data_IF_125774974681
#
_entry.id   IF_125774974681
#
_cell.length_a   1.000
_cell.length_b   1.000
_cell.length_c   1.000
_cell.angle_alpha   90.00
_cell.angle_beta   90.00
_cell.angle_gamma   90.00
#
_symmetry.space_group_name_H-M   'P 1'
#
loop_
_entity.id
_entity.type
_entity.pdbx_description
1 polymer ?
#
# COMPACT_ATOMS: atom_id res chain seq x y z
N UNK A 1 -6.23 35.59 1.47
CA UNK A 1 -5.62 33.99 1.03
C UNK A 1 -6.59 33.11 0.65
N UNK A 2 -6.04 33.04 -0.76
CA UNK A 2 -7.36 32.36 -1.50
C UNK A 2 -7.47 30.53 -1.14
N UNK A 3 -8.75 30.11 -1.28
CA UNK A 3 -9.05 28.53 -0.99
C UNK A 3 -8.07 27.51 -1.32
N UNK A 4 -7.05 28.02 -2.28
CA UNK A 4 -6.08 27.15 -2.97
C UNK A 4 -4.88 27.25 -1.72
N UNK A 5 -4.70 28.63 -1.61
CA UNK A 5 -3.62 28.91 -0.28
C UNK A 5 -4.27 28.07 0.96
N UNK A 6 -5.25 27.93 1.51
CA UNK A 6 -5.73 27.00 2.59
C UNK A 6 -5.97 25.54 2.19
N UNK A 7 -6.45 24.91 1.19
CA UNK A 7 -6.66 23.62 0.62
C UNK A 7 -5.00 22.87 1.03
N UNK A 8 -3.89 23.90 0.04
CA UNK A 8 -2.80 23.43 -0.16
C UNK A 8 -1.97 23.76 1.31
N UNK A 9 -2.23 24.13 2.16
CA UNK A 9 -1.83 24.18 3.64
C UNK A 9 -2.36 23.25 4.58
N UNK A 10 -3.69 22.71 4.50
CA UNK A 10 -4.31 21.94 5.30
C UNK A 10 -3.55 20.29 4.46
N UNK A 11 -3.49 20.35 3.23
CA UNK A 11 -3.04 18.81 2.51
C UNK A 11 -1.71 18.98 3.41
N UNK A 12 -0.80 20.00 2.93
CA UNK A 12 0.71 19.56 3.36
C UNK A 12 0.80 19.50 4.97
N UNK A 13 -0.32 19.67 5.93
CA UNK A 13 0.16 19.92 7.13
C UNK A 13 -0.44 17.99 7.09
N UNK A 14 -1.07 17.73 6.37
CA UNK A 14 -2.10 16.18 6.30
C UNK A 14 -0.85 15.32 6.16
N UNK A 15 0.06 15.26 5.04
CA UNK A 15 0.91 14.79 4.58
C UNK A 15 2.07 15.01 5.43
N UNK A 16 2.63 15.59 6.20
CA UNK A 16 3.69 15.29 7.42
C UNK A 16 4.62 15.54 6.82
N UNK A 17 5.15 16.35 5.44
CA UNK A 17 6.68 16.21 5.06
C UNK A 17 6.57 17.83 4.13
N UNK A 18 7.96 18.18 4.19
CA UNK A 18 8.37 19.47 3.74
C UNK A 18 8.09 20.21 3.39
N UNK A 19 8.42 21.75 3.97
CA UNK A 19 8.01 22.92 3.60
C UNK A 19 7.99 23.53 2.51
N UNK A 20 8.93 23.34 1.67
CA UNK A 20 9.76 24.16 0.16
C UNK A 20 9.27 23.56 -0.69
N UNK A 21 8.38 22.52 -1.44
CA UNK A 21 8.10 22.06 -2.55
C UNK A 21 6.58 23.19 -3.45
N UNK A 22 7.12 23.86 -3.82
CA UNK A 22 6.04 24.96 -4.39
C UNK A 22 5.20 24.46 -5.59
N UNK A 23 4.76 22.87 -5.37
CA UNK A 23 3.61 22.37 -6.18
C UNK A 23 2.93 22.96 -6.60
N UNK A 24 2.33 23.28 -7.88
CA UNK A 24 1.63 24.64 -8.62
C UNK A 24 0.86 23.19 -9.41
N UNK A 25 -0.47 23.09 -8.09
CA UNK A 25 -1.25 22.22 -8.44
C UNK A 25 -2.34 22.67 -9.56
N UNK A 26 -2.80 22.30 -10.83
CA UNK A 26 -4.01 22.38 -11.58
C UNK A 26 -5.14 21.52 -11.40
N UNK A 27 -5.94 22.23 -10.30
CA UNK A 27 -7.17 21.05 -9.80
C UNK A 27 -8.36 21.16 -11.01
N UNK A 28 -8.13 21.58 -12.31
CA UNK A 28 -8.72 21.21 -13.78
C UNK A 28 -8.44 19.82 -14.24
N UNK A 29 -6.96 19.55 -14.19
CA UNK A 29 -6.16 18.24 -14.58
C UNK A 29 -6.44 17.13 -14.12
N UNK A 30 -7.16 16.39 -14.38
CA UNK A 30 -7.66 15.23 -13.81
C UNK A 30 -6.47 14.20 -13.12
N UNK A 31 -5.35 14.23 -13.80
CA UNK A 31 -4.18 13.83 -12.77
C UNK A 31 -3.15 14.40 -11.90
N UNK A 32 -3.84 15.29 -11.86
CA UNK A 32 -3.16 16.43 -10.66
C UNK A 32 -4.32 16.34 -9.41
N UNK A 33 -5.98 16.07 -9.46
CA UNK A 33 -6.81 15.66 -9.00
C UNK A 33 -6.52 14.19 -8.79
N UNK A 34 -6.61 13.42 -9.02
CA UNK A 34 -6.03 11.76 -8.85
C UNK A 34 -4.96 12.07 -7.89
N UNK A 35 -3.74 12.73 -8.18
CA UNK A 35 -2.37 12.41 -7.10
C UNK A 35 -2.56 12.93 -6.09
N UNK A 36 -3.64 14.23 -6.07
CA UNK A 36 -3.88 14.85 -4.70
C UNK A 36 -5.10 13.82 -3.97
N UNK A 37 -5.72 13.08 -4.16
CA UNK A 37 -6.74 11.95 -3.87
C UNK A 37 -6.09 10.76 -3.23
N UNK A 38 -5.20 10.13 -3.87
CA UNK A 38 -4.51 9.45 -3.99
C UNK A 38 -3.23 9.40 -2.60
N UNK A 39 -2.49 10.69 -2.55
CA UNK A 39 -1.88 11.04 -1.92
C UNK A 39 -2.51 11.41 -0.28
N UNK A 40 -3.62 11.80 -0.09
CA UNK A 40 -4.87 11.79 0.98
C UNK A 40 -4.99 10.55 1.15
N UNK A 41 -5.61 9.93 -0.03
CA UNK A 41 -6.37 8.56 0.77
C UNK A 41 -5.23 7.29 1.55
N UNK A 42 -3.55 7.91 0.96
CA UNK A 42 -2.86 7.90 1.72
C UNK A 42 -2.43 8.16 2.95
N UNK A 43 -2.41 9.29 3.08
CA UNK A 43 -2.32 10.14 4.85
C UNK A 43 -3.14 9.43 5.22
N UNK A 44 -4.51 9.50 4.71
CA UNK A 44 -5.82 8.89 6.02
C UNK A 44 -5.12 7.58 6.48
N UNK A 45 -4.86 6.69 5.87
CA UNK A 45 -4.91 5.33 5.90
C UNK A 45 -3.70 5.41 7.06
N UNK A 46 -2.74 5.79 6.88
CA UNK A 46 -1.42 5.69 7.72
C UNK A 46 -1.81 6.49 9.04
N UNK A 47 -2.44 8.05 9.02
CA UNK A 47 -3.49 8.46 9.71
C UNK A 47 -4.13 7.20 11.54
N UNK A 48 -4.90 6.75 10.44
CA UNK A 48 -5.59 5.66 10.93
C UNK A 48 -5.33 4.15 11.37
N UNK A 49 -3.66 4.38 10.82
CA UNK A 49 -2.96 3.41 11.61
C UNK A 49 -2.17 2.80 12.95
N UNK A 50 -1.81 4.21 12.94
CA UNK A 50 -0.82 5.35 14.29
C UNK A 50 -2.46 5.45 15.35
N UNK A 51 -3.28 5.57 14.70
CA UNK A 51 -4.34 5.72 15.90
C UNK A 51 -4.81 4.94 16.05
N UNK A 52 -4.97 3.51 15.18
CA UNK A 52 -5.06 2.48 15.97
C UNK A 52 -4.36 1.18 16.72
N UNK A 53 -2.75 1.71 16.57
CA UNK A 53 -1.87 1.32 17.26
C UNK A 53 -1.74 1.44 18.74
N UNK A 54 -2.01 3.23 18.67
CA UNK A 54 -2.19 3.71 20.03
C UNK A 54 -3.36 3.13 20.76
N UNK A 55 -4.49 3.11 19.95
CA UNK A 55 -5.86 2.20 20.88
C UNK A 55 -5.53 0.91 21.09
N UNK A 56 -4.87 -0.01 20.42
CA UNK A 56 -4.33 -1.41 20.72
C UNK A 56 -3.69 -1.40 22.19
N UNK A 57 -3.02 -0.41 22.75
CA UNK A 57 -2.37 -0.45 23.90
C UNK A 57 -3.05 -0.27 24.77
N UNK A 58 -4.52 0.23 24.63
CA UNK A 58 -5.73 0.03 25.76
C UNK A 58 -6.42 -1.45 25.99
N UNK A 59 -6.81 -1.69 27.07
CA UNK A 59 -7.08 -3.03 27.47
C UNK A 59 -9.22 -3.22 26.80
N UNK A 60 -9.97 -1.80 27.01
CA UNK A 60 -11.26 -1.77 26.81
C UNK A 60 -11.02 -0.14 26.13
N UNK A 61 -12.22 -0.20 24.91
CA UNK A 61 -12.71 1.28 24.47
C UNK A 61 -12.99 2.29 25.08
N UNK A 62 -13.52 1.72 26.43
CA UNK A 62 -13.57 3.19 27.41
C UNK A 62 -12.31 3.41 28.39
N UNK A 63 -11.54 2.47 28.44
CA UNK A 63 -10.10 3.12 29.07
C UNK A 63 -9.40 3.80 28.05
N UNK A 64 -9.68 3.50 26.83
CA UNK A 64 -9.04 3.93 25.54
C UNK A 64 -9.11 5.88 25.65
N UNK A 65 -11.09 5.99 25.52
CA UNK A 65 -11.68 6.65 25.77
C UNK A 65 -10.96 8.15 26.67
N UNK A 66 -10.10 7.95 27.63
CA UNK A 66 -10.17 8.37 29.14
C UNK A 66 -8.43 8.90 28.55
N UNK A 67 -8.34 8.36 27.48
CA UNK A 67 -6.99 9.06 27.04
C UNK A 67 -6.54 9.12 25.49
N UNK A 68 -7.31 10.18 25.01
CA UNK A 68 -7.46 10.54 23.75
C UNK A 68 -5.65 10.84 23.25
N UNK A 69 -5.44 10.10 21.86
CA UNK A 69 -4.47 10.72 21.01
C UNK A 69 -3.86 12.43 21.12
N UNK A 70 -2.53 12.70 21.10
CA UNK A 70 -2.50 14.36 21.65
C UNK A 70 -2.75 14.75 20.48
N UNK A 71 -2.37 14.05 18.94
CA UNK A 71 -2.98 14.60 17.55
C UNK A 71 -4.56 14.01 16.91
N UNK A 72 -5.03 14.38 17.56
CA UNK A 72 -6.71 14.03 17.54
C UNK A 72 -7.37 14.86 18.75
N UNK A 73 -8.59 15.88 18.75
CA UNK A 73 -9.69 16.05 19.25
C UNK A 73 -10.44 14.70 19.81
N UNK A 74 -11.12 15.57 21.01
CA UNK A 74 -11.78 14.25 22.20
C UNK A 74 -12.91 13.56 20.97
N UNK A 75 -13.17 14.74 19.89
CA UNK A 75 -14.63 14.13 19.00
C UNK A 75 -13.91 13.03 18.18
N UNK A 76 -12.45 13.57 17.61
CA UNK A 76 -12.44 12.85 16.57
C UNK A 76 -11.56 11.32 17.31
N UNK A 77 -11.64 11.48 18.17
CA UNK A 77 -10.47 10.15 19.00
C UNK A 77 -11.73 9.28 19.30
N UNK A 78 -13.05 10.24 19.86
CA UNK A 78 -14.23 8.96 19.99
C UNK A 78 -14.98 8.71 18.87
N UNK A 79 -15.09 8.90 17.60
CA UNK A 79 -15.18 8.32 16.34
C UNK A 79 -13.97 7.29 16.25
N UNK A 80 -12.89 7.73 15.97
CA UNK A 80 -11.82 6.78 15.98
C UNK A 80 -11.95 5.11 17.17
N UNK A 81 -12.56 5.38 17.85
CA UNK A 81 -12.89 4.43 19.10
C UNK A 81 -13.42 3.46 18.55
N UNK A 82 -14.80 4.24 18.20
CA UNK A 82 -16.46 3.31 17.57
C UNK A 82 -15.89 2.93 16.76
N UNK A 83 -15.23 3.14 15.61
CA UNK A 83 -14.81 2.68 14.64
C UNK A 83 -14.26 1.78 14.84
N UNK A 84 -13.19 1.59 15.48
CA UNK A 84 -12.19 0.53 16.07
C UNK A 84 -12.66 -0.93 16.80
N UNK A 85 -13.88 -0.71 17.43
CA UNK A 85 -14.97 -1.36 18.23
C UNK A 85 -15.76 -2.02 17.40
N UNK A 86 -16.16 -1.05 15.82
CA UNK A 86 -17.23 -1.44 15.33
C UNK A 86 -17.39 -2.84 15.07
N UNK A 87 -18.51 -3.72 15.19
CA UNK A 87 -18.24 -5.48 14.65
C UNK A 87 -17.72 -5.32 12.99
N UNK A 88 -18.47 -4.71 12.20
CA UNK A 88 -17.91 -4.45 10.33
C UNK A 88 -15.90 -4.27 10.55
N UNK A 89 -15.33 -3.77 10.71
CA UNK A 89 -14.15 -3.16 11.45
C UNK A 89 -13.28 -4.58 11.24
N UNK A 90 -14.21 -4.61 12.65
CA UNK A 90 -12.88 -6.38 13.50
C UNK A 90 -13.46 -7.40 12.88
N UNK A 91 -14.46 -7.70 11.98
CA UNK A 91 -14.61 -8.81 11.02
C UNK A 91 -13.82 -8.88 9.70
N UNK A 92 -13.80 -7.19 9.44
CA UNK A 92 -12.90 -7.10 7.91
C UNK A 92 -11.04 -7.22 8.30
N UNK A 93 -10.73 -6.66 9.63
CA UNK A 93 -9.54 -7.26 10.20
C UNK A 93 -8.71 -8.50 10.36
N UNK A 94 -10.09 -9.42 10.62
CA UNK A 94 -9.80 -10.78 11.44
C UNK A 94 -9.78 -11.24 10.11
N UNK A 95 -10.61 -11.25 9.58
CA UNK A 95 -10.37 -11.76 7.97
C UNK A 95 -9.16 -11.31 6.82
N UNK A 96 -8.51 -9.98 6.84
CA UNK A 96 -7.62 -9.57 6.46
C UNK A 96 -6.51 -10.21 6.97
N UNK A 97 -6.34 -10.78 8.47
CA UNK A 97 -5.15 -11.63 9.40
C UNK A 97 -5.09 -12.54 8.91
N UNK A 98 -6.57 -13.38 8.58
CA UNK A 98 -6.49 -14.96 7.95
C UNK A 98 -6.09 -14.54 6.45
N UNK A 99 -6.20 -13.65 5.63
CA UNK A 99 -5.34 -13.55 4.45
C UNK A 99 -4.20 -13.23 4.42
N UNK A 100 -3.98 -12.54 4.97
CA UNK A 100 -2.43 -12.47 5.44
C UNK A 100 -1.21 -13.90 5.27
N UNK A 101 -1.95 -14.63 6.55
CA UNK A 101 -1.44 -15.56 6.76
C UNK A 101 -1.39 -17.01 5.51
N UNK A 102 -2.24 -16.48 4.49
CA UNK A 102 -2.32 -17.28 3.04
C UNK A 102 -0.93 -17.11 2.36
N UNK A 103 -0.43 -16.21 2.58
CA UNK A 103 0.58 -15.88 1.63
C UNK A 103 1.77 -16.38 1.54
N UNK A 104 1.92 -17.68 1.16
CA UNK A 104 2.91 -18.02 1.03
C UNK A 104 4.13 -17.57 0.17
N UNK A 105 4.38 -16.92 -0.61
CA UNK A 105 5.56 -16.93 -1.58
C UNK A 105 5.00 -15.11 -1.64
N UNK A 106 6.31 -14.37 -1.40
CA UNK A 106 6.58 -12.89 -1.44
C UNK A 106 7.09 -12.42 -3.10
N UNK A 107 6.37 -11.36 -3.63
CA UNK A 107 7.42 -11.01 -5.05
C UNK A 107 8.42 -9.98 -4.66
N UNK A 108 9.68 -10.33 -5.71
CA UNK A 108 10.44 -8.77 -5.14
C UNK A 108 10.68 -7.70 -6.22
N UNK A 109 8.93 -7.60 -6.91
CA UNK A 109 8.97 -6.14 -7.76
C UNK A 109 8.52 -4.83 -7.37
N UNK A 110 8.32 -5.04 -5.64
CA UNK A 110 8.28 -4.01 -4.95
C UNK A 110 7.08 -3.22 -5.87
N UNK A 111 6.91 -1.53 -5.78
CA UNK A 111 6.08 -1.06 -6.78
C UNK A 111 6.13 -1.04 -7.91
N UNK A 112 6.73 -1.91 -8.79
CA UNK A 112 6.52 -2.14 -9.81
C UNK A 112 5.57 -3.22 -10.64
N UNK A 113 4.45 -3.11 -10.59
CA UNK A 113 3.54 -3.85 -11.09
C UNK A 113 3.72 -4.90 -11.96
N UNK A 114 3.38 -6.12 -12.35
CA UNK A 114 4.03 -7.19 -12.64
C UNK A 114 3.81 -6.83 -14.80
N UNK A 115 2.78 -6.35 -15.07
CA UNK A 115 2.61 -5.66 -16.16
C UNK A 115 3.61 -4.55 -16.59
N UNK A 116 4.07 -4.08 -15.73
CA UNK A 116 5.33 -2.85 -15.85
C UNK A 116 6.62 -3.53 -16.32
N UNK A 117 6.95 -4.62 -14.87
CA UNK A 117 7.94 -5.89 -15.14
C UNK A 117 7.86 -6.34 -16.59
N UNK A 118 7.02 -7.00 -17.47
CA UNK A 118 6.73 -7.61 -18.50
C UNK A 118 6.67 -6.75 -19.77
N UNK A 119 6.21 -5.14 -19.39
CA UNK A 119 6.39 -4.50 -20.51
C UNK A 119 8.08 -4.20 -20.54
N UNK A 120 8.51 -3.62 -19.36
CA UNK A 120 10.24 -3.51 -19.27
C UNK A 120 11.07 -4.72 -19.55
N UNK A 121 10.30 -5.92 -20.06
CA UNK A 121 11.29 -7.19 -20.56
C UNK A 121 11.01 -7.25 -22.05
N UNK A 122 10.41 -6.29 -22.69
CA UNK A 122 10.02 -6.55 -24.23
C UNK A 122 11.61 -5.90 -24.51
N UNK A 123 12.16 -7.31 -25.70
CA UNK A 123 13.17 -6.11 -26.32
C UNK A 123 12.59 -5.59 -27.69
N UNK A 124 13.42 -5.32 -28.93
CA UNK A 124 12.63 -4.98 -30.33
C UNK A 124 12.80 -5.94 -31.10
N UNK A 125 13.20 -7.56 -30.51
CA UNK A 125 13.33 -8.19 -31.36
C UNK A 125 12.50 -9.70 -31.05
N UNK A 126 11.37 -9.45 -29.91
CA UNK A 126 10.46 -10.14 -29.73
C UNK A 126 9.55 -9.59 -28.86
N UNK A 127 8.12 -9.99 -29.22
CA UNK A 127 7.04 -9.80 -28.26
C UNK A 127 7.10 -10.95 -27.58
N UNK A 128 7.18 -11.76 -27.28
CA UNK A 128 6.94 -13.20 -26.57
C UNK A 128 7.58 -13.16 -25.14
N UNK A 129 7.34 -12.59 -23.86
CA UNK A 129 7.96 -12.83 -22.81
C UNK A 129 7.70 -14.20 -22.41
N UNK A 130 8.79 -15.16 -22.21
CA UNK A 130 8.93 -16.14 -21.48
C UNK A 130 7.85 -16.41 -19.89
N UNK A 131 6.73 -16.84 -19.78
CA UNK A 131 6.69 -16.63 -18.34
C UNK A 131 7.24 -17.21 -17.26
N UNK A 132 7.69 -18.13 -17.17
CA UNK A 132 8.92 -18.72 -16.54
C UNK A 132 10.16 -17.39 -15.92
N UNK A 133 10.49 -16.76 -17.23
CA UNK A 133 11.55 -15.84 -17.18
C UNK A 133 10.68 -14.50 -16.79
N UNK A 134 9.58 -14.35 -16.79
CA UNK A 134 8.87 -12.81 -15.64
C UNK A 134 8.17 -13.19 -14.58
N UNK A 135 8.03 -14.43 -14.12
CA UNK A 135 8.21 -15.10 -12.96
C UNK A 135 9.37 -14.92 -11.99
N UNK A 136 10.41 -15.48 -12.47
CA UNK A 136 11.79 -15.27 -12.01
C UNK A 136 11.99 -13.77 -11.76
N UNK A 137 11.63 -13.06 -13.12
CA UNK A 137 12.19 -11.29 -12.78
C UNK A 137 11.41 -10.81 -11.74
N UNK A 138 10.08 -11.43 -11.36
CA UNK A 138 9.32 -10.85 -10.19
C UNK A 138 9.71 -11.48 -8.76
N UNK A 139 9.74 -12.61 -8.48
CA UNK A 139 10.41 -13.32 -7.37
C UNK A 139 12.22 -13.78 -6.93
N UNK A 140 13.21 -13.16 -7.73
CA UNK A 140 14.26 -13.16 -7.28
C UNK A 140 14.68 -11.22 -7.02
N UNK A 141 15.58 -10.95 -6.13
CA UNK A 141 16.54 -9.57 -5.63
C UNK A 141 17.10 -9.84 -6.98
N UNK A 142 17.89 -8.16 -6.77
CA UNK A 142 18.71 -7.42 -8.03
C UNK A 142 20.32 -8.66 -8.28
N UNK A 143 20.64 -9.62 -6.81
CA UNK A 143 21.20 -10.49 -7.25
C UNK A 143 21.42 -11.46 -7.63
N UNK A 144 19.78 -12.08 -8.43
CA UNK A 144 19.22 -13.21 -8.50
C UNK A 144 18.81 -14.21 -7.51
N UNK A 145 18.98 -14.19 -6.22
CA UNK A 145 18.21 -14.64 -5.17
C UNK A 145 16.88 -14.25 -4.92
N UNK A 146 16.47 -15.92 -4.51
CA UNK A 146 15.33 -16.03 -4.51
C UNK A 146 14.44 -15.47 -3.67
N UNK A 147 13.48 -15.24 -3.47
CA UNK A 147 12.58 -14.32 -1.80
C UNK A 147 11.73 -15.38 -1.44
N UNK A 148 11.91 -17.01 -1.39
CA UNK A 148 11.72 -18.17 -0.57
C UNK A 148 12.19 -19.08 -1.08
N UNK A 149 12.28 -20.56 -0.55
CA UNK A 149 12.74 -21.55 -1.35
C UNK A 149 11.10 -21.88 -2.18
N UNK A 150 10.37 -22.29 -1.54
CA UNK A 150 8.88 -22.16 -2.20
C UNK A 150 8.39 -21.65 -3.54
N UNK A 151 9.07 -20.10 -3.59
CA UNK A 151 8.98 -19.05 -4.72
C UNK A 151 10.18 -20.21 -6.00
N UNK A 152 11.05 -20.51 -5.70
CA UNK A 152 11.65 -21.06 -6.39
C UNK A 152 11.27 -22.55 -7.05
N UNK A 153 10.39 -23.34 -6.04
CA UNK A 153 9.55 -24.57 -6.25
C UNK A 153 9.26 -24.56 -7.78
N UNK A 154 7.72 -23.13 -7.32
CA UNK A 154 6.81 -23.07 -8.20
C UNK A 154 8.13 -22.21 -9.78
N UNK A 155 8.91 -21.85 -9.84
CA UNK A 155 9.37 -21.77 -10.83
C UNK A 155 9.85 -22.87 -11.22
N UNK A 156 10.42 -23.98 -11.00
CA UNK A 156 10.37 -25.14 -11.39
C UNK A 156 9.67 -25.76 -12.01
N UNK A 157 8.21 -25.55 -11.23
CA UNK A 157 7.42 -26.57 -11.97
C UNK A 157 6.96 -25.73 -13.01
N UNK A 158 6.62 -24.36 -13.45
CA UNK A 158 6.33 -23.21 -14.76
C UNK A 158 7.51 -23.90 -15.43
N UNK A 159 8.45 -24.23 -15.34
CA UNK A 159 9.47 -24.71 -16.30
C UNK A 159 9.28 -25.64 -16.98
N UNK A 160 9.05 -27.02 -15.70
CA UNK A 160 8.75 -27.96 -15.96
C UNK A 160 7.12 -28.27 -17.10
N UNK A 161 6.44 -27.45 -16.89
CA UNK A 161 5.00 -27.71 -17.54
C UNK A 161 5.00 -26.74 -18.99
N UNK A 162 6.05 -25.92 -19.26
CA UNK A 162 6.55 -25.35 -20.74
C UNK A 162 6.75 -26.27 -21.69
N UNK A 163 6.20 -26.32 -22.86
CA UNK A 163 5.90 -26.97 -23.89
C UNK A 163 7.65 -26.67 -24.57
N UNK A 164 8.21 -28.24 -24.76
CA UNK A 164 9.87 -28.35 -25.31
C UNK A 164 9.64 -28.01 -26.66
N UNK A 165 10.13 -26.70 -26.67
CA UNK A 165 10.38 -26.41 -28.42
C UNK A 165 8.57 -26.33 -29.31
N UNK A 166 8.74 -24.46 -29.64
CA UNK A 166 7.85 -25.17 -30.76
C UNK A 166 8.72 -24.28 -32.56
#
# INVERSE_FOLDING_TARGET
>A
MTLRQTLSKLLMQLIGGRKDDHFDLDYTRHEDVRTVVETMMTARRTHRNRMHAYFKKFPSKEAALLKPHPDTTEEQWKELCDLFTNEAFMKRSEQNKKNRSKLTVNHAAGSRSFQRTRACMKNQESDEINPAELYKKNYTNKDGVWTSEGAREIYRSIVVVQPIGS
#
